data_IF_266798332202
#
_entry.id   IF_266798332202
#
_cell.length_a   1.000
_cell.length_b   1.000
_cell.length_c   1.000
_cell.angle_alpha   90.00
_cell.angle_beta   90.00
_cell.angle_gamma   90.00
#
_symmetry.space_group_name_H-M   'P 1'
#
loop_
_entity.id
_entity.type
_entity.pdbx_description
1 polymer ?
#
# COMPACT_ATOMS: atom_id res chain seq x y z
N UNK A 1 13.06 17.31 2.80
CA UNK A 1 11.32 18.09 1.89
C UNK A 1 11.50 16.52 0.17
N UNK A 2 10.98 16.07 0.81
CA UNK A 2 11.09 14.58 -0.22
C UNK A 2 10.11 15.16 -1.79
N UNK A 3 10.77 15.28 -2.81
CA UNK A 3 9.98 15.56 -4.25
C UNK A 3 9.01 15.25 -4.28
N UNK A 4 7.61 15.90 -4.36
CA UNK A 4 6.39 15.13 -4.60
C UNK A 4 6.29 14.59 -5.80
N UNK A 5 6.60 12.89 -5.88
CA UNK A 5 6.08 12.61 -7.08
C UNK A 5 4.83 12.84 -7.68
N UNK A 6 4.59 13.23 -9.03
CA UNK A 6 3.00 13.29 -9.97
C UNK A 6 3.12 11.70 -10.21
N UNK A 7 1.72 11.04 -10.12
CA UNK A 7 1.22 9.98 -11.32
C UNK A 7 1.51 11.14 -12.51
N UNK A 8 1.68 10.53 -13.49
CA UNK A 8 1.07 11.11 -14.79
C UNK A 8 0.49 10.58 -15.54
N UNK A 9 0.40 9.16 -15.67
CA UNK A 9 -0.70 8.51 -16.03
C UNK A 9 -1.27 7.13 -15.34
N UNK A 10 -2.57 7.95 -15.04
CA UNK A 10 -3.31 6.89 -13.61
C UNK A 10 -3.74 5.75 -13.97
N UNK A 11 -3.29 5.16 -15.48
CA UNK A 11 -3.63 3.86 -15.90
C UNK A 11 -2.19 2.83 -15.66
N UNK A 12 -1.11 3.54 -15.69
CA UNK A 12 0.14 2.32 -15.75
C UNK A 12 -0.02 1.79 -14.28
N UNK A 13 0.91 0.81 -14.08
CA UNK A 13 1.83 0.08 -12.94
C UNK A 13 2.40 0.74 -12.46
N UNK A 14 1.92 1.05 -10.80
CA UNK A 14 3.23 1.71 -10.06
C UNK A 14 3.82 1.14 -8.62
N UNK A 15 4.82 1.28 -8.94
CA UNK A 15 5.47 1.09 -7.37
C UNK A 15 5.08 2.21 -6.52
N UNK A 16 4.23 1.60 -5.37
CA UNK A 16 4.62 1.96 -4.26
C UNK A 16 4.54 2.35 -2.99
N UNK A 17 5.00 3.13 -1.87
CA UNK A 17 5.62 2.79 -0.61
C UNK A 17 4.69 3.57 0.43
N UNK A 18 4.59 2.60 1.58
CA UNK A 18 3.90 3.30 2.47
C UNK A 18 4.44 3.23 3.81
N UNK A 19 4.46 4.37 4.32
CA UNK A 19 5.43 4.36 5.82
C UNK A 19 4.45 5.11 6.90
N UNK A 20 4.61 4.22 8.25
CA UNK A 20 3.89 4.39 9.11
C UNK A 20 4.83 5.77 9.62
N UNK A 21 3.83 6.51 10.19
CA UNK A 21 4.29 7.97 10.85
C UNK A 21 5.09 7.72 11.57
N UNK A 22 6.07 8.53 12.21
CA UNK A 22 7.48 8.12 12.67
C UNK A 22 8.02 6.37 12.84
N UNK A 23 8.13 5.98 11.70
CA UNK A 23 8.55 4.46 11.48
C UNK A 23 8.13 3.81 12.66
N UNK A 24 6.75 3.81 13.57
CA UNK A 24 6.43 3.13 14.35
C UNK A 24 6.01 1.75 13.79
N UNK A 25 6.67 0.25 14.83
CA UNK A 25 6.34 -0.59 14.54
C UNK A 25 5.13 -1.42 14.47
N UNK A 26 4.31 -0.75 13.37
CA UNK A 26 2.44 -0.72 13.73
C UNK A 26 2.52 -2.24 13.47
N UNK A 27 2.88 -2.88 12.33
CA UNK A 27 2.08 -4.34 11.67
C UNK A 27 3.56 -5.19 12.12
N UNK A 28 3.72 -5.30 13.28
CA UNK A 28 4.45 -6.70 14.10
C UNK A 28 2.73 -7.27 15.12
N UNK A 29 1.99 -6.34 15.05
CA UNK A 29 0.48 -6.93 15.49
C UNK A 29 -0.50 -7.51 14.21
N UNK A 30 -0.53 -9.22 14.58
CA UNK A 30 -1.12 -9.18 13.09
C UNK A 30 -2.68 -8.53 12.86
N UNK A 31 -3.34 -8.21 13.47
CA UNK A 31 -4.75 -7.45 13.89
C UNK A 31 -4.40 -6.24 12.97
N UNK A 32 -3.28 -5.39 13.10
CA UNK A 32 -3.27 -4.49 12.04
C UNK A 32 -2.73 -4.38 10.45
N UNK A 33 -1.89 -5.62 10.46
CA UNK A 33 -2.09 -6.38 9.36
C UNK A 33 -3.23 -7.03 8.51
N UNK A 34 -3.94 -7.23 9.13
CA UNK A 34 -5.20 -8.40 9.13
C UNK A 34 -6.36 -7.45 8.15
N UNK A 35 -6.21 -6.05 9.32
CA UNK A 35 -7.03 -4.69 9.02
C UNK A 35 -6.83 -4.14 7.05
N UNK A 36 -5.52 -4.37 7.38
CA UNK A 36 -4.79 -3.70 6.13
C UNK A 36 -4.83 -4.34 4.75
N UNK A 37 -4.89 -6.04 5.41
CA UNK A 37 -5.38 -7.15 4.02
C UNK A 37 -6.58 -7.48 3.87
N UNK A 38 -7.70 -6.44 4.63
CA UNK A 38 -8.81 -6.80 4.49
C UNK A 38 -9.49 -5.39 3.46
N UNK A 39 -8.80 -4.29 4.26
CA UNK A 39 -8.82 -2.90 3.20
C UNK A 39 -8.62 -2.97 1.42
N UNK A 40 -7.59 -3.82 1.37
CA UNK A 40 -6.28 -3.75 -0.06
C UNK A 40 -7.74 -4.74 -0.71
N UNK A 41 -8.38 -5.93 -0.20
CA UNK A 41 -9.81 -6.91 -0.72
C UNK A 41 -10.34 -6.15 -1.04
N UNK A 42 -10.56 -5.12 0.45
CA UNK A 42 -12.12 -4.59 -0.65
C UNK A 42 -12.02 -3.45 -1.64
N UNK A 43 -11.02 -3.01 -1.59
CA UNK A 43 -10.39 -1.81 -2.98
C UNK A 43 -10.54 -3.04 -3.64
N UNK A 44 -9.52 -3.74 -4.28
CA UNK A 44 -9.47 -5.20 -5.50
C UNK A 44 -11.05 -5.39 -5.65
N UNK A 45 -12.42 -5.51 -4.74
CA UNK A 45 -13.66 -5.86 -5.02
C UNK A 45 -14.56 -4.75 -5.78
N UNK A 46 -14.33 -3.83 -5.05
CA UNK A 46 -15.28 -2.46 -4.95
C UNK A 46 -14.36 -1.40 -5.48
N UNK A 47 -13.59 -0.78 -5.56
CA UNK A 47 -12.92 0.16 -6.74
C UNK A 47 -11.84 0.02 -7.21
N UNK A 48 -11.90 -1.36 -8.12
CA UNK A 48 -10.93 -1.79 -9.24
C UNK A 48 -9.66 -2.07 -9.50
N UNK A 49 -9.06 -1.54 -7.74
CA UNK A 49 -7.73 -2.16 -7.55
C UNK A 49 -6.91 -3.14 -8.04
N UNK A 50 -5.84 -3.48 -9.07
CA UNK A 50 -5.00 -4.56 -9.31
C UNK A 50 -3.68 -4.37 -8.87
N UNK A 51 -3.83 -5.50 -7.77
CA UNK A 51 -2.75 -5.85 -7.05
C UNK A 51 -1.74 -6.46 -7.81
N UNK A 52 -0.62 -6.36 -7.90
CA UNK A 52 0.48 -7.65 -9.22
C UNK A 52 1.10 -8.40 -7.62
N UNK A 53 1.93 -7.45 -6.56
CA UNK A 53 2.84 -7.77 -5.50
C UNK A 53 2.14 -6.86 -4.43
N UNK A 54 2.70 -7.29 -3.17
CA UNK A 54 3.00 -6.66 -2.33
C UNK A 54 3.68 -7.35 -1.25
N UNK A 55 4.16 -6.46 -0.05
CA UNK A 55 5.12 -7.17 1.17
C UNK A 55 4.52 -6.40 2.51
N UNK A 56 4.50 -6.67 3.46
CA UNK A 56 4.13 -6.04 4.60
C UNK A 56 5.81 -5.62 5.72
N UNK A 57 6.45 -4.88 5.63
CA UNK A 57 7.56 -4.67 6.73
C UNK A 57 6.83 -4.44 8.20
N UNK A 58 7.67 -4.44 9.16
CA UNK A 58 7.20 -3.67 10.68
C UNK A 58 6.20 -2.80 10.82
N UNK A 59 6.73 -1.70 9.83
CA UNK A 59 6.31 -0.17 10.13
C UNK A 59 6.06 0.46 8.72
N UNK A 60 6.36 -0.71 7.73
CA UNK A 60 5.97 0.15 6.08
C UNK A 60 5.60 -1.29 5.33
N UNK A 61 5.14 -0.26 4.26
CA UNK A 61 4.73 -1.86 3.44
C UNK A 61 5.22 -0.97 1.77
N UNK A 62 5.34 -1.99 0.79
CA UNK A 62 5.55 -1.56 -0.59
C UNK A 62 4.07 -2.76 -1.51
N UNK A 63 3.66 -2.12 -2.62
CA UNK A 63 2.64 -2.66 -3.50
C UNK A 63 3.59 -2.01 -4.88
N UNK A 64 3.10 -2.98 -5.63
CA UNK A 64 2.91 -3.09 -7.62
C UNK A 64 1.53 -2.97 -7.56
N UNK A 65 0.45 -1.68 -7.79
CA UNK A 65 -0.62 -1.52 -8.19
C UNK A 65 -0.88 -0.99 -9.75
N UNK A 66 -2.11 -1.29 -9.92
CA UNK A 66 -2.82 -0.30 -11.03
C UNK A 66 -4.65 -0.29 -10.69
N UNK A 67 -4.48 1.29 -10.63
CA UNK A 67 -6.13 1.61 -10.22
C UNK A 67 -6.93 2.31 -11.10
#
# INVERSE_FOLDING_TARGET
MGYAYVVRDQGAVHYVTFTVHQWVDVFTRPEYVDILLASLKHCQKVKGLEIYAWVVMSNHCHLIIRA
#
